data_IF_920624307867
#
_entry.id   IF_920624307867
#
_cell.length_a   1.000
_cell.length_b   1.000
_cell.length_c   1.000
_cell.angle_alpha   90.00
_cell.angle_beta   90.00
_cell.angle_gamma   90.00
#
_symmetry.space_group_name_H-M   'P 1'
#
loop_
_entity.id
_entity.type
_entity.pdbx_description
1 polymer ?
#
# COMPACT_ATOMS: atom_id res chain seq x y z
N UNK A 1 -9.69 16.22 -5.12
CA UNK A 1 -9.65 18.03 -4.67
C UNK A 1 -8.23 18.91 -4.78
N UNK A 2 -8.25 19.56 -5.25
CA UNK A 2 -7.18 20.41 -5.63
C UNK A 2 -6.31 20.32 -4.42
N UNK A 3 -6.11 19.78 -3.11
CA UNK A 3 -4.83 19.05 -2.01
C UNK A 3 -5.11 17.58 -2.64
N UNK A 4 -5.49 17.05 -3.29
CA UNK A 4 -4.88 15.73 -3.30
C UNK A 4 -4.30 15.66 -4.45
N UNK A 5 -3.75 16.59 -5.20
CA UNK A 5 -3.11 16.90 -6.30
C UNK A 5 -1.67 17.52 -6.28
N UNK A 6 -1.73 18.25 -5.26
CA UNK A 6 -0.44 18.98 -4.58
C UNK A 6 -0.24 18.35 -3.50
N UNK A 7 -0.61 17.46 -2.64
CA UNK A 7 -0.34 16.22 -1.73
C UNK A 7 1.06 14.78 -2.85
N UNK A 8 0.40 14.39 -3.87
CA UNK A 8 0.87 13.50 -5.06
C UNK A 8 1.88 13.90 -5.58
N UNK A 9 2.07 15.44 -5.96
CA UNK A 9 3.10 16.33 -6.77
C UNK A 9 4.38 16.43 -5.76
N UNK A 10 4.02 16.96 -4.57
CA UNK A 10 4.92 16.97 -3.78
C UNK A 10 5.42 15.96 -3.16
N UNK A 11 4.64 14.49 -3.56
CA UNK A 11 5.38 12.87 -2.65
C UNK A 11 6.32 12.71 -4.05
N UNK A 12 5.73 12.75 -5.28
CA UNK A 12 6.18 12.95 -6.34
C UNK A 12 7.79 13.68 -6.35
N UNK A 13 8.14 14.14 -6.14
CA UNK A 13 9.46 15.25 -5.73
C UNK A 13 9.14 16.00 -7.05
N UNK A 14 8.24 16.29 -7.61
CA UNK A 14 8.13 17.53 -8.42
C UNK A 14 8.14 19.21 -7.80
N UNK A 15 8.98 19.65 -8.32
CA UNK A 15 8.83 20.93 -7.65
C UNK A 15 8.01 21.78 -8.31
N UNK A 16 7.49 22.00 -7.83
CA UNK A 16 5.91 22.91 -7.78
C UNK A 16 6.12 24.21 -7.56
N UNK A 17 5.96 25.24 -8.37
CA UNK A 17 6.55 26.46 -7.26
C UNK A 17 5.10 27.22 -6.86
N UNK A 18 4.21 25.95 -6.71
CA UNK A 18 2.96 26.42 -6.16
C UNK A 18 3.11 25.46 -4.15
N UNK A 19 4.13 24.79 -4.28
CA UNK A 19 4.42 24.52 -3.25
C UNK A 19 4.43 24.91 -1.81
N UNK A 20 5.13 26.27 -2.36
CA UNK A 20 5.14 27.64 -0.89
C UNK A 20 3.79 28.07 -0.63
N UNK A 21 2.85 27.98 -1.46
CA UNK A 21 1.53 28.72 -1.50
C UNK A 21 0.60 27.65 -1.12
N UNK A 22 0.62 26.31 -1.58
CA UNK A 22 0.10 25.43 -0.37
C UNK A 22 0.33 25.14 1.10
N UNK A 23 2.11 25.57 1.35
CA UNK A 23 2.16 25.44 2.58
C UNK A 23 1.93 26.83 3.50
N UNK A 24 1.74 27.52 3.17
CA UNK A 24 0.99 28.87 3.25
C UNK A 24 -0.30 28.58 3.38
N UNK A 25 -0.98 28.14 2.21
CA UNK A 25 -2.55 28.08 2.48
C UNK A 25 -2.56 26.85 4.45
N UNK A 26 -1.44 25.73 3.78
CA UNK A 26 -2.33 24.91 5.44
C UNK A 26 -1.87 25.32 6.64
N UNK A 27 -0.69 26.16 6.34
CA UNK A 27 -0.18 26.88 7.68
C UNK A 27 -1.34 27.77 8.16
N UNK A 28 -2.01 28.85 7.23
CA UNK A 28 -3.33 29.39 7.72
C UNK A 28 -4.47 29.29 8.28
N UNK A 29 -4.84 27.72 8.21
CA UNK A 29 -5.26 27.11 8.94
C UNK A 29 -5.14 26.20 10.28
N UNK A 30 -4.22 26.76 11.32
CA UNK A 30 -4.24 25.76 12.13
C UNK A 30 -4.94 25.25 13.08
N UNK A 31 -6.25 25.66 12.96
CA UNK A 31 -7.91 25.07 13.71
C UNK A 31 -8.39 23.89 12.83
N UNK A 32 -7.62 23.63 11.77
CA UNK A 32 -8.76 22.49 10.93
C UNK A 32 -7.97 21.53 10.85
N UNK A 33 -6.59 21.44 11.56
CA UNK A 33 -5.76 20.24 11.04
C UNK A 33 -6.20 18.89 11.54
N UNK A 34 -7.34 18.47 10.32
CA UNK A 34 -7.88 17.08 10.46
C UNK A 34 -6.23 15.99 10.14
N UNK A 35 -6.19 14.71 9.97
CA UNK A 35 -5.28 13.68 9.21
C UNK A 35 -5.22 14.04 8.36
N UNK A 36 -5.42 14.65 7.32
CA UNK A 36 -4.97 15.08 5.85
C UNK A 36 -4.59 16.09 5.82
N UNK A 37 -4.80 17.22 6.55
CA UNK A 37 -3.58 18.34 6.82
C UNK A 37 -2.59 18.22 7.22
N UNK A 38 -2.25 16.86 8.18
CA UNK A 38 -0.73 16.55 8.86
C UNK A 38 -0.31 15.84 8.21
N UNK A 39 -1.40 15.19 7.01
CA UNK A 39 -0.75 14.20 5.95
C UNK A 39 0.25 15.18 5.04
N UNK A 40 -0.43 16.12 4.81
CA UNK A 40 -0.02 17.50 3.91
C UNK A 40 1.09 18.16 3.83
N UNK A 41 1.16 18.60 5.38
CA UNK A 41 2.33 19.35 5.60
C UNK A 41 3.54 18.57 5.76
N UNK A 42 3.20 17.07 6.36
CA UNK A 42 4.77 16.05 6.59
C UNK A 42 5.25 16.23 4.88
N UNK A 43 4.08 16.12 4.14
CA UNK A 43 4.69 15.95 2.77
C UNK A 43 5.39 16.52 2.27
N UNK A 44 5.11 17.90 2.22
CA UNK A 44 5.59 19.17 1.95
C UNK A 44 7.29 18.81 3.03
N UNK A 45 6.85 19.11 3.94
CA UNK A 45 8.21 19.11 5.06
C UNK A 45 9.51 18.03 4.43
N UNK A 46 8.52 17.05 3.65
CA UNK A 46 9.98 15.84 3.45
C UNK A 46 10.15 16.28 1.80
N UNK A 47 9.33 16.90 1.25
CA UNK A 47 9.52 16.72 -0.60
C UNK A 47 11.21 17.62 -0.77
N UNK A 48 11.13 18.35 0.38
CA UNK A 48 12.65 18.78 -0.26
C UNK A 48 13.80 17.43 -0.11
N UNK A 49 13.86 16.79 1.10
CA UNK A 49 14.94 15.89 1.30
C UNK A 49 15.29 15.43 0.27
N UNK A 50 16.24 14.24 0.49
CA UNK A 50 17.13 13.01 -0.25
C UNK A 50 15.60 12.35 -0.98
N UNK A 51 15.65 11.92 -2.13
CA UNK A 51 14.77 11.12 -2.92
C UNK A 51 13.78 9.81 -2.00
N UNK A 52 15.41 9.32 -1.19
CA UNK A 52 14.84 7.80 -0.62
C UNK A 52 14.13 8.44 0.92
N UNK A 53 14.61 9.21 1.44
CA UNK A 53 13.48 9.37 2.41
C UNK A 53 11.53 9.43 1.93
N UNK A 54 11.61 10.38 0.04
CA UNK A 54 10.66 10.48 0.35
C UNK A 54 9.88 9.38 -0.29
N UNK A 55 10.73 8.44 -0.78
CA UNK A 55 10.15 6.46 -1.20
C UNK A 55 9.44 5.75 -0.06
N UNK A 56 10.28 5.88 1.09
CA UNK A 56 9.88 5.61 2.49
C UNK A 56 8.91 6.21 2.92
N UNK A 57 8.64 7.53 2.68
CA UNK A 57 7.68 7.96 3.47
C UNK A 57 5.90 7.76 2.41
N UNK A 58 6.20 7.58 1.39
CA UNK A 58 5.42 7.27 0.48
C UNK A 58 5.26 5.55 0.66
N UNK A 59 5.98 4.66 0.78
CA UNK A 59 5.65 3.46 1.21
C UNK A 59 5.16 3.61 2.72
N UNK A 60 5.04 4.47 3.26
CA UNK A 60 4.67 4.12 5.22
C UNK A 60 3.11 4.38 4.95
N UNK A 61 3.05 5.76 3.83
CA UNK A 61 1.66 6.20 3.86
C UNK A 61 0.46 5.01 3.32
N UNK A 62 1.22 3.83 2.20
CA UNK A 62 -0.03 3.20 1.33
C UNK A 62 -0.09 1.80 2.78
N UNK A 63 1.07 1.66 3.57
CA UNK A 63 1.04 0.54 4.02
C UNK A 63 0.39 0.63 5.41
N UNK A 64 0.32 2.17 5.94
CA UNK A 64 -0.70 2.27 6.76
C UNK A 64 -1.98 2.72 6.42
N UNK A 65 -2.12 3.11 5.29
CA UNK A 65 -4.13 3.06 5.09
C UNK A 65 -4.38 1.78 4.94
N UNK A 66 -3.41 0.79 4.07
CA UNK A 66 -4.01 -0.44 4.20
C UNK A 66 -4.03 -1.33 4.91
N UNK A 67 -3.19 -1.12 5.94
CA UNK A 67 -3.29 -1.75 7.57
C UNK A 67 -4.97 -1.03 7.93
N UNK A 68 -5.02 0.11 7.79
CA UNK A 68 -6.11 0.63 9.06
C UNK A 68 -7.57 -0.16 8.22
N UNK A 69 -7.31 0.07 6.45
CA UNK A 69 -8.54 -0.31 6.07
C UNK A 69 -9.07 -1.78 6.63
N UNK A 70 -8.12 -2.56 6.81
CA UNK A 70 -8.27 -3.73 6.94
C UNK A 70 -8.41 -3.88 8.30
N UNK A 71 -8.13 -3.15 8.94
CA UNK A 71 -8.66 -3.34 10.67
C UNK A 71 -10.19 -3.24 10.59
N UNK A 72 -10.28 -2.04 10.05
CA UNK A 72 -11.76 -1.14 9.51
C UNK A 72 -12.79 -3.00 9.47
N UNK A 73 -12.41 -3.99 7.89
CA UNK A 73 -13.09 -4.56 7.57
C UNK A 73 -12.80 -5.92 8.43
N UNK A 74 -11.86 -5.68 9.67
CA UNK A 74 -12.04 -6.78 10.35
C UNK A 74 -12.94 -6.76 11.66
N UNK A 75 -13.09 -5.39 12.03
CA UNK A 75 -13.80 -4.61 13.45
C UNK A 75 -15.50 -4.73 12.73
N UNK A 76 -16.36 -5.10 11.35
CA UNK A 76 -16.99 -4.76 11.09
C UNK A 76 -17.74 -6.36 10.77
N UNK A 77 -16.10 -7.65 10.56
CA UNK A 77 -16.53 -9.06 10.08
C UNK A 77 -16.96 -9.54 10.76
N UNK A 78 -17.51 -9.14 12.29
CA UNK A 78 -17.45 -10.12 14.03
C UNK A 78 -16.58 -11.33 13.96
N UNK A 79 -14.95 -11.06 13.54
CA UNK A 79 -14.20 -11.90 13.61
C UNK A 79 -13.08 -11.21 14.32
N UNK A 80 -12.93 -11.25 15.95
CA UNK A 80 -12.19 -10.52 16.72
C UNK A 80 -10.86 -10.54 16.72
N UNK A 81 -10.57 -12.08 16.25
CA UNK A 81 -9.04 -12.28 15.88
C UNK A 81 -8.28 -12.24 15.31
N UNK A 82 -9.25 -11.52 13.80
CA UNK A 82 -7.68 -11.01 12.24
C UNK A 82 -7.30 -10.05 12.99
N UNK A 83 -5.97 -10.67 13.18
CA UNK A 83 -4.74 -9.71 13.67
C UNK A 83 -4.37 -9.10 12.10
N UNK A 84 -4.26 -7.77 12.02
CA UNK A 84 -3.39 -7.27 11.13
C UNK A 84 -2.43 -6.64 11.70
N UNK A 85 -1.15 -6.67 10.71
CA UNK A 85 0.39 -6.95 10.91
C UNK A 85 0.72 -6.12 10.12
N UNK A 86 2.27 -5.44 10.33
CA UNK A 86 2.61 -4.83 9.26
C UNK A 86 4.74 -5.19 9.61
N UNK A 87 5.19 -5.80 7.88
CA UNK A 87 6.40 -6.05 7.82
C UNK A 87 6.61 -7.38 8.46
N UNK A 88 5.39 -8.50 7.88
CA UNK A 88 5.66 -10.03 8.36
C UNK A 88 5.96 -10.75 6.96
N UNK A 89 7.86 -11.67 7.47
CA UNK A 89 7.93 -12.46 6.74
C UNK A 89 6.53 -14.11 6.77
N UNK A 90 6.71 -14.12 5.46
CA UNK A 90 5.39 -15.59 5.40
C UNK A 90 6.65 -16.79 5.92
N UNK A 91 5.99 -17.72 6.53
CA UNK A 91 6.78 -19.17 6.62
C UNK A 91 5.91 -19.85 6.53
N UNK A 92 6.14 -20.63 6.11
CA UNK A 92 5.49 -22.21 6.60
C UNK A 92 6.07 -23.03 7.54
N UNK A 93 5.63 -24.14 7.99
CA UNK A 93 5.89 -24.69 9.15
C UNK A 93 6.98 -25.63 8.37
N UNK A 94 8.03 -25.60 8.84
CA UNK A 94 9.58 -26.12 8.62
C UNK A 94 9.99 -26.10 7.92
N UNK A 95 10.20 -24.79 6.66
CA UNK A 95 10.70 -24.11 5.94
C UNK A 95 11.12 -22.88 6.35
N UNK A 96 11.78 -22.43 5.20
CA UNK A 96 12.49 -21.05 6.06
C UNK A 96 11.43 -19.70 5.67
N UNK A 97 10.85 -18.73 6.53
CA UNK A 97 10.84 -17.55 6.14
C UNK A 97 10.82 -17.16 4.55
N UNK A 98 10.03 -16.47 4.15
CA UNK A 98 9.99 -15.61 2.84
C UNK A 98 11.50 -14.46 3.20
N UNK A 99 12.46 -14.78 2.12
CA UNK A 99 13.53 -13.50 2.38
C UNK A 99 12.95 -12.08 2.47
N UNK A 100 11.85 -11.58 1.52
CA UNK A 100 11.11 -10.50 1.72
C UNK A 100 9.71 -10.17 2.42
N UNK A 101 9.40 -9.24 3.40
CA UNK A 101 8.43 -9.44 4.40
C UNK A 101 7.14 -8.73 3.64
N UNK A 102 5.82 -9.18 3.65
CA UNK A 102 5.02 -8.65 2.98
C UNK A 102 4.26 -7.15 4.28
N UNK A 103 4.32 -6.06 3.48
CA UNK A 103 3.98 -4.90 4.28
C UNK A 103 3.10 -4.64 4.90
N UNK A 104 1.70 -5.65 4.27
CA UNK A 104 0.12 -5.89 5.43
C UNK A 104 -0.45 -6.84 5.34
N UNK A 105 -0.15 -7.91 6.57
CA UNK A 105 -0.76 -8.92 6.40
C UNK A 105 -2.27 -9.15 7.44
N UNK A 106 -2.83 -10.41 7.18
CA UNK A 106 -4.20 -10.53 7.71
C UNK A 106 -4.07 -11.89 8.59
N UNK A 107 -3.02 -12.12 9.75
CA UNK A 107 -3.17 -13.47 10.00
C UNK A 107 -3.74 -14.04 10.70
N UNK A 108 -5.23 -13.90 10.89
CA UNK A 108 -5.87 -14.77 11.59
C UNK A 108 -7.46 -14.95 10.64
N UNK A 109 -7.95 -15.88 10.36
CA UNK A 109 -9.17 -16.91 9.61
C UNK A 109 -8.71 -18.24 8.89
N UNK A 110 -10.02 -18.13 8.23
CA UNK A 110 -10.01 -19.51 7.38
C UNK A 110 -8.81 -19.23 6.55
N UNK A 111 -8.79 -17.65 5.96
CA UNK A 111 -7.75 -17.94 4.53
C UNK A 111 -6.83 -16.26 5.26
N UNK A 112 -5.43 -16.53 5.81
CA UNK A 112 -4.40 -15.29 5.70
C UNK A 112 -4.60 -14.59 4.42
N UNK A 113 -4.23 -13.44 4.55
CA UNK A 113 -3.84 -12.45 3.72
C UNK A 113 -2.92 -11.71 3.49
N UNK A 114 -1.94 -11.57 2.63
CA UNK A 114 -0.65 -11.09 2.48
C UNK A 114 -0.91 -9.91 1.36
N UNK A 115 -0.28 -8.59 1.38
CA UNK A 115 -0.56 -7.58 0.72
C UNK A 115 0.58 -6.66 0.92
N UNK A 116 1.14 -6.54 -0.54
CA UNK A 116 2.32 -5.63 -1.11
C UNK A 116 1.74 -4.62 -0.97
N UNK A 117 2.62 -3.40 -0.80
CA UNK A 117 2.03 -1.63 -0.78
C UNK A 117 3.08 -0.74 -1.79
N UNK A 118 2.15 -0.90 -2.84
CA UNK A 118 3.25 0.38 -4.12
C UNK A 118 2.14 1.37 -3.94
N UNK A 119 3.50 2.84 -3.83
CA UNK A 119 2.52 3.70 -4.22
C UNK A 119 2.35 4.29 -5.35
N UNK A 120 3.02 3.86 -6.53
CA UNK A 120 2.55 3.74 -7.90
C UNK A 120 2.87 2.60 -8.81
N UNK A 121 2.04 2.45 -9.68
CA UNK A 121 2.22 1.27 -10.30
C UNK A 121 3.03 0.94 -11.22
N UNK A 122 4.38 2.05 -10.94
CA UNK A 122 5.92 1.38 -11.67
C UNK A 122 6.39 0.62 -10.71
N UNK A 123 5.84 0.29 -9.60
CA UNK A 123 6.62 -0.16 -8.17
C UNK A 123 6.34 -1.82 -8.45
N UNK A 124 4.89 -2.25 -9.38
CA UNK A 124 4.43 -3.14 -9.74
C UNK A 124 5.37 -3.61 -10.70
N UNK A 125 6.20 -4.72 -10.65
CA UNK A 125 7.38 -5.74 -11.92
C UNK A 125 7.09 -6.94 -11.70
N UNK A 126 7.47 -8.05 -12.49
CA UNK A 126 8.03 -8.67 -12.88
C UNK A 126 8.33 -9.49 -11.86
N UNK A 127 9.39 -9.07 -10.79
CA UNK A 127 9.96 -9.54 -9.62
C UNK A 127 9.22 -9.97 -8.60
N UNK A 128 8.40 -9.14 -8.44
CA UNK A 128 7.46 -8.65 -6.85
C UNK A 128 6.33 -9.90 -7.99
N UNK A 129 5.54 -9.74 -9.27
CA UNK A 129 5.02 -10.94 -9.37
C UNK A 129 5.40 -12.79 -8.52
N UNK A 130 6.20 -12.33 -9.29
CA UNK A 130 6.97 -14.06 -9.35
C UNK A 130 7.27 -13.94 -7.67
N UNK A 131 7.25 -12.68 -6.66
CA UNK A 131 7.54 -13.24 -5.63
C UNK A 131 6.40 -13.62 -4.74
N UNK A 132 5.62 -13.07 -4.96
CA UNK A 132 3.55 -13.30 -4.59
C UNK A 132 3.53 -14.76 -5.13
N UNK A 133 3.59 -15.05 -6.34
CA UNK A 133 3.22 -16.43 -6.99
C UNK A 133 4.03 -17.85 -5.90
N UNK A 134 5.62 -17.34 -5.68
CA UNK A 134 6.12 -18.31 -5.17
C UNK A 134 5.76 -18.37 -3.61
N UNK A 135 5.19 -17.23 -3.10
CA UNK A 135 4.53 -17.36 -1.98
C UNK A 135 3.15 -18.40 -1.78
N UNK A 136 2.68 -17.66 -2.43
CA UNK A 136 1.37 -18.94 -2.99
C UNK A 136 1.41 -20.59 -3.21
N UNK A 137 2.68 -20.00 -4.05
CA UNK A 137 2.57 -21.73 -4.61
C UNK A 137 3.06 -22.64 -3.25
N UNK A 138 3.86 -22.22 -2.72
CA UNK A 138 4.78 -22.56 -1.24
C UNK A 138 3.55 -22.95 -0.06
N UNK A 139 2.74 -21.91 -0.36
CA UNK A 139 1.42 -22.45 1.14
C UNK A 139 0.51 -23.17 0.46
N UNK A 140 -0.02 -23.52 -0.91
CA UNK A 140 -0.10 -24.47 -1.14
C UNK A 140 0.43 -25.87 -1.24
N UNK A 141 1.35 -25.77 -1.46
CA UNK A 141 2.40 -27.08 -0.79
C UNK A 141 2.46 -27.38 0.40
N UNK A 142 2.15 -27.09 1.38
CA UNK A 142 2.11 -26.71 2.44
C UNK A 142 0.53 -27.39 3.06
N UNK A 143 -0.80 -27.03 2.14
CA UNK A 143 -2.11 -27.05 2.15
C UNK A 143 -2.34 -26.06 2.87
N UNK A 144 -2.26 -25.03 2.75
CA UNK A 144 -2.60 -23.09 3.20
C UNK A 144 -2.93 -22.46 2.27
N UNK A 145 -4.51 -22.52 2.44
CA UNK A 145 -4.99 -21.15 1.39
C UNK A 145 -4.64 -19.88 2.21
N UNK A 146 -3.84 -19.05 1.15
CA UNK A 146 -3.76 -17.86 1.40
C UNK A 146 -4.27 -16.68 0.13
N UNK A 147 -4.94 -15.75 0.68
CA UNK A 147 -5.45 -14.78 -0.49
C UNK A 147 -4.03 -13.65 -0.38
N UNK A 148 -3.37 -12.82 -1.94
CA UNK A 148 -2.26 -12.34 -2.21
C UNK A 148 -2.78 -11.41 -2.80
N UNK A 149 -2.65 -10.31 -2.29
CA UNK A 149 -2.96 -9.05 -3.04
C UNK A 149 -1.80 -7.87 -3.20
N UNK A 150 -1.94 -6.88 -4.01
CA UNK A 150 -1.51 -5.97 -4.11
C UNK A 150 -1.86 -4.17 -4.03
N UNK A 151 -1.66 -3.79 -2.74
CA UNK A 151 -2.27 -2.29 -3.27
C UNK A 151 -1.64 -0.92 -3.46
N UNK A 152 -2.05 -0.74 -4.80
CA UNK A 152 -1.47 0.68 -5.42
C UNK A 152 -2.13 2.04 -5.23
N UNK A 153 -1.44 2.87 -4.87
CA UNK A 153 -1.60 4.12 -5.05
C UNK A 153 -1.28 4.93 -6.49
N UNK A 154 -2.49 4.20 -7.28
CA UNK A 154 -2.88 4.58 -8.57
C UNK A 154 -3.78 4.70 -9.24
N UNK A 155 -4.40 4.81 -10.42
CA UNK A 155 -5.19 4.76 -10.97
C UNK A 155 -5.47 3.47 -11.31
N UNK A 156 -7.12 2.87 -11.51
CA UNK A 156 -7.25 1.86 -12.22
C UNK A 156 -6.44 1.80 -13.67
N UNK A 157 -6.68 2.66 -14.43
CA UNK A 157 -6.46 2.59 -16.05
C UNK A 157 -4.93 2.32 -15.96
N UNK A 158 -4.01 3.60 -15.33
CA UNK A 158 -2.39 3.56 -14.71
C UNK A 158 -1.86 1.89 -14.76
N UNK A 159 -2.62 1.32 -13.45
CA UNK A 159 -2.58 -0.16 -13.16
C UNK A 159 -2.41 -1.24 -13.81
N UNK A 160 -3.42 -1.60 -14.73
CA UNK A 160 -3.89 -2.18 -15.55
C UNK A 160 -3.22 -1.73 -16.80
N UNK A 161 -2.73 -0.65 -17.62
CA UNK A 161 -1.52 -0.43 -18.29
C UNK A 161 -0.60 -0.97 -18.10
N UNK A 162 0.04 -0.50 -16.87
CA UNK A 162 1.43 -1.28 -16.43
C UNK A 162 1.09 -2.79 -16.27
N UNK A 163 0.74 -3.68 -15.77
CA UNK A 163 0.14 -4.95 -15.62
C UNK A 163 -0.03 -5.89 -17.18
N UNK A 164 -0.26 -4.69 -18.27
CA UNK A 164 -0.65 -5.17 -19.54
C UNK A 164 0.97 -5.57 -20.22
N UNK A 165 1.93 -5.15 -19.53
CA UNK A 165 3.50 -5.04 -20.26
C UNK A 165 4.22 -6.20 -19.32
N UNK A 166 3.77 -6.55 -18.48
CA UNK A 166 4.15 -7.01 -17.41
C UNK A 166 3.87 -8.65 -18.25
N UNK A 167 5.10 -9.57 -18.21
CA UNK A 167 4.98 -11.03 -18.04
C UNK A 167 4.65 -12.22 -16.46
N UNK A 168 4.60 -11.63 -15.57
CA UNK A 168 4.92 -11.82 -14.57
C UNK A 168 3.16 -12.97 -14.39
N UNK A 169 2.95 -13.89 -13.29
CA UNK A 169 1.82 -14.32 -12.81
C UNK A 169 1.00 -13.42 -11.79
N UNK A 170 -0.04 -13.07 -12.37
CA UNK A 170 -0.90 -12.22 -12.35
C UNK A 170 -2.51 -12.91 -11.58
N UNK A 171 -2.68 -13.84 -12.19
CA UNK A 171 -4.22 -14.63 -12.16
C UNK A 171 -5.09 -14.77 -11.22
N UNK A 172 -4.32 -15.04 -10.05
CA UNK A 172 -4.91 -15.09 -8.61
C UNK A 172 -4.46 -14.04 -7.65
N UNK A 173 -3.47 -12.84 -8.05
CA UNK A 173 -3.28 -11.78 -7.57
C UNK A 173 -4.37 -11.07 -7.00
N UNK A 174 -4.62 -9.76 -6.06
CA UNK A 174 -5.72 -9.26 -6.14
C UNK A 174 -5.60 -7.85 -6.45
N UNK A 175 -5.94 -7.07 -6.93
CA UNK A 175 -5.15 -5.66 -6.95
C UNK A 175 -6.21 -4.64 -6.74
N UNK A 176 -6.11 -3.86 -5.96
CA UNK A 176 -6.43 -2.92 -5.55
C UNK A 176 -5.78 -1.46 -5.30
N UNK A 177 -6.54 -0.36 -6.20
CA UNK A 177 -6.34 0.86 -6.72
C UNK A 177 -6.92 1.74 -6.19
N UNK A 178 -6.45 3.32 -6.23
CA UNK A 178 -7.44 4.45 -5.12
C UNK A 178 -8.94 4.24 -5.48
N UNK A 179 -9.18 4.15 -7.17
CA UNK A 179 -10.54 3.70 -7.52
C UNK A 179 -11.36 2.71 -6.94
N UNK A 180 -10.59 1.99 -5.98
CA UNK A 180 -11.30 0.56 -5.45
C UNK A 180 -10.37 0.05 -3.90
N UNK A 181 -10.12 1.51 -3.36
CA UNK A 181 -9.48 1.72 -2.13
C UNK A 181 -10.47 1.13 -1.10
N UNK A 182 -11.75 1.39 -0.88
CA UNK A 182 -12.85 1.30 -0.25
C UNK A 182 -13.29 -0.23 0.28
N UNK A 183 -13.09 -1.31 -0.74
CA UNK A 183 -13.13 -2.25 -0.87
C UNK A 183 -12.20 -3.42 0.18
N UNK A 184 -11.29 -2.49 0.33
CA UNK A 184 -10.40 -3.13 1.74
C UNK A 184 -10.96 -3.59 3.20
N UNK A 185 -11.90 -2.24 3.12
CA UNK A 185 -12.51 -2.16 4.07
C UNK A 185 -14.18 -2.77 4.50
N UNK A 186 -14.70 -3.17 2.93
CA UNK A 186 -15.72 -3.97 2.62
C UNK A 186 -15.44 -5.96 3.02
#
# INVERSE_FOLDING_TARGET
>A
APADRLVARALMGDPDPDAETAAAYFGLLPSRRGANDALVVGSLAIGGKAAQSNAQYRGAIVEATTAELLRRRAALSREPERMVRRERRFAVDGASADPHPFDVTVEVGPTPELWDCKWGARGIDDSLLAELEDARIRAAGAGVRIAIGIVAFDTAATVAARLGVLRGPREQTRIITLDTLSRLAA
#
